data_IF_507735499624
#
_entry.id   IF_507735499624
#
_cell.length_a   1.000
_cell.length_b   1.000
_cell.length_c   1.000
_cell.angle_alpha   90.00
_cell.angle_beta   90.00
_cell.angle_gamma   90.00
#
_symmetry.space_group_name_H-M   'P 1'
#
loop_
_entity.id
_entity.type
_entity.pdbx_description
1 polymer ?
#
# COMPACT_ATOMS: atom_id res chain seq x y z
N UNK A 1 -1.92 -10.98 3.84
CA UNK A 1 -0.85 -9.64 3.70
C UNK A 1 -1.07 -8.77 5.20
N UNK A 2 -0.07 -7.81 5.64
CA UNK A 2 -0.25 -6.32 6.40
C UNK A 2 -0.11 -5.61 5.84
N UNK A 3 -0.82 -4.97 6.06
CA UNK A 3 -0.94 -3.25 5.24
C UNK A 3 -0.38 -2.44 6.19
N UNK A 4 0.45 -1.35 6.20
CA UNK A 4 1.18 -0.63 6.87
C UNK A 4 0.98 0.45 6.85
N UNK A 5 0.36 1.19 6.34
CA UNK A 5 0.15 2.46 5.55
C UNK A 5 -0.84 2.60 4.24
N UNK A 6 -2.06 4.00 4.25
CA UNK A 6 -2.28 4.27 3.10
C UNK A 6 -2.33 5.71 3.08
N UNK A 7 -1.47 6.45 2.03
CA UNK A 7 -1.48 7.70 1.76
C UNK A 7 -2.66 8.11 0.49
N UNK A 8 -4.02 9.07 1.45
CA UNK A 8 -5.36 8.69 0.54
C UNK A 8 -5.14 9.47 -0.50
N UNK A 9 -4.42 10.11 -1.46
CA UNK A 9 -4.32 10.67 -2.34
C UNK A 9 -2.40 11.06 -2.91
N UNK A 10 -2.07 10.55 -4.36
CA UNK A 10 -0.62 10.98 -4.30
C UNK A 10 -0.79 10.90 -6.00
N UNK A 11 -0.05 11.91 -6.16
CA UNK A 11 0.11 12.21 -7.98
C UNK A 11 1.87 11.46 -8.15
N UNK A 12 1.93 11.04 -7.77
CA UNK A 12 3.82 10.73 -7.60
C UNK A 12 4.18 9.65 -8.14
N UNK A 13 3.78 8.76 -6.91
CA UNK A 13 3.88 7.13 -7.26
C UNK A 13 3.32 6.80 -8.46
N UNK A 14 2.33 7.42 -9.17
CA UNK A 14 1.57 7.03 -9.90
C UNK A 14 1.60 8.36 -11.01
N UNK A 15 2.43 8.55 -11.93
CA UNK A 15 2.72 9.82 -12.76
C UNK A 15 1.73 9.75 -13.54
N UNK A 16 0.89 10.78 -13.84
CA UNK A 16 -0.15 11.31 -14.79
C UNK A 16 -1.98 10.29 -13.76
N UNK A 17 -1.89 9.90 -13.03
CA UNK A 17 -2.92 9.70 -12.63
C UNK A 17 -3.12 10.30 -10.99
N UNK A 18 -4.31 10.62 -10.69
CA UNK A 18 -5.19 10.68 -9.21
C UNK A 18 -5.00 9.44 -8.70
N UNK A 19 -3.97 9.14 -7.80
CA UNK A 19 -4.11 7.45 -7.39
C UNK A 19 -3.76 7.38 -6.13
N UNK A 20 -3.93 6.50 -5.47
CA UNK A 20 -3.40 6.37 -3.85
C UNK A 20 -2.42 5.04 -3.82
N UNK A 21 -1.50 4.84 -2.12
CA UNK A 21 -0.37 4.69 -2.12
C UNK A 21 -1.01 3.72 -0.86
N UNK A 22 -0.24 2.24 -1.23
CA UNK A 22 -0.55 1.03 -0.24
C UNK A 22 0.74 0.88 -0.07
N UNK A 23 1.05 0.66 1.79
CA UNK A 23 2.16 0.13 1.70
C UNK A 23 2.18 -0.87 2.51
N UNK A 24 3.01 -2.39 1.83
CA UNK A 24 3.02 -3.45 2.59
C UNK A 24 4.66 -3.73 3.71
N UNK A 25 3.69 -4.21 4.66
CA UNK A 25 4.80 -4.84 5.48
C UNK A 25 5.92 -6.48 4.89
N UNK A 26 7.05 -6.04 5.48
CA UNK A 26 8.11 -6.56 4.91
C UNK A 26 8.77 -6.07 3.78
N UNK A 27 10.35 -6.43 3.93
CA UNK A 27 11.55 -6.08 2.50
C UNK A 27 12.37 -7.26 2.90
N UNK A 28 12.96 -7.55 1.29
CA UNK A 28 13.91 -8.51 1.57
C UNK A 28 15.33 -8.17 1.98
N UNK A 29 15.50 -6.70 1.99
CA UNK A 29 16.51 -5.93 1.84
C UNK A 29 16.46 -4.59 3.51
N UNK A 30 17.46 -4.54 3.61
CA UNK A 30 18.23 -3.50 4.81
C UNK A 30 18.75 -2.54 4.30
N UNK A 31 18.70 -1.90 3.41
CA UNK A 31 18.80 -0.54 2.76
C UNK A 31 18.99 0.23 4.05
N UNK A 32 20.48 0.80 4.07
CA UNK A 32 21.25 2.22 4.76
C UNK A 32 20.12 3.13 4.54
N UNK A 33 19.74 3.22 3.44
CA UNK A 33 19.37 4.90 2.92
C UNK A 33 17.69 4.85 3.08
N UNK A 34 16.85 3.33 3.36
CA UNK A 34 15.47 3.26 3.56
C UNK A 34 14.82 4.14 4.10
N UNK A 35 13.73 4.91 2.95
CA UNK A 35 13.25 5.71 4.02
C UNK A 35 12.02 5.39 5.10
N UNK A 36 11.78 3.87 4.60
CA UNK A 36 10.63 3.25 5.48
C UNK A 36 11.03 2.26 5.91
N UNK A 37 12.01 1.98 6.97
CA UNK A 37 13.15 1.23 7.89
C UNK A 37 12.28 0.35 8.68
N UNK A 38 11.05 1.10 9.46
CA UNK A 38 10.07 0.88 10.02
C UNK A 38 9.08 -0.34 9.32
N UNK A 39 9.18 -0.80 8.16
CA UNK A 39 8.31 -1.69 7.66
C UNK A 39 9.47 -3.13 7.50
N UNK A 40 10.59 -3.01 8.07
CA UNK A 40 11.37 -4.47 7.74
C UNK A 40 12.15 -4.09 9.34
N UNK A 41 12.23 -3.39 10.08
CA UNK A 41 12.73 -3.77 11.59
C UNK A 41 11.77 -4.12 12.40
N UNK A 42 10.11 -4.14 12.00
CA UNK A 42 9.39 -4.88 12.93
C UNK A 42 8.70 -4.06 14.40
N UNK A 43 8.54 -2.68 14.34
CA UNK A 43 8.18 -2.03 15.11
C UNK A 43 7.95 -0.76 14.77
N UNK A 44 6.18 -0.40 15.20
CA UNK A 44 5.81 0.75 15.46
C UNK A 44 4.45 1.10 14.94
N UNK A 45 4.58 0.53 13.83
CA UNK A 45 2.50 1.07 13.61
C UNK A 45 1.37 -0.32 13.66
N UNK A 46 0.34 0.11 13.61
CA UNK A 46 -0.53 -0.91 13.69
C UNK A 46 -0.98 -1.56 12.27
N UNK A 47 -1.31 -2.68 12.02
CA UNK A 47 -1.50 -3.02 10.35
C UNK A 47 -3.28 -2.37 10.65
N UNK A 48 -3.12 -1.90 9.30
CA UNK A 48 -4.69 -1.35 8.39
C UNK A 48 -5.20 -2.84 8.24
N UNK A 49 -6.96 -2.74 8.71
CA UNK A 49 -7.64 -3.40 8.01
C UNK A 49 -7.71 -3.80 6.71
N UNK A 50 -7.72 -4.66 5.94
CA UNK A 50 -8.10 -5.05 4.97
C UNK A 50 -9.53 -4.54 3.87
N UNK A 51 -10.58 -4.66 4.99
CA UNK A 51 -11.86 -3.94 5.17
C UNK A 51 -12.03 -2.64 4.99
N UNK A 52 -11.51 -1.70 5.90
CA UNK A 52 -10.87 -0.77 6.20
C UNK A 52 -9.98 0.09 4.65
N UNK A 53 -9.92 -0.62 4.10
CA UNK A 53 -8.95 -0.41 2.88
C UNK A 53 -9.77 -0.66 1.70
N UNK A 54 -10.71 -1.63 1.47
CA UNK A 54 -11.59 -1.76 0.72
C UNK A 54 -13.02 -0.87 0.79
N UNK A 55 -13.16 -0.57 2.03
CA UNK A 55 -14.06 0.60 2.23
C UNK A 55 -13.62 1.73 1.59
N UNK A 56 -12.43 2.18 2.01
CA UNK A 56 -11.81 3.63 0.88
C UNK A 56 -11.80 3.67 -0.59
N UNK A 57 -11.59 2.64 -0.75
CA UNK A 57 -11.43 2.38 -2.33
C UNK A 57 -12.80 2.45 -3.17
N UNK A 58 -13.77 1.96 -2.43
CA UNK A 58 -14.97 1.93 -2.66
C UNK A 58 -15.47 3.45 -2.62
N UNK A 59 -15.56 4.55 -1.59
CA UNK A 59 -16.35 5.00 -1.77
C UNK A 59 -15.38 6.24 -2.53
N UNK A 60 -13.34 6.01 -3.00
CA UNK A 60 -13.28 6.95 -3.71
C UNK A 60 -12.78 6.23 -5.14
N UNK A 61 -13.68 5.74 -5.12
CA UNK A 61 -13.43 4.77 -6.80
C UNK A 61 -14.11 6.18 -8.15
N UNK A 62 -14.57 6.95 -8.20
CA UNK A 62 -14.47 7.99 -8.83
C UNK A 62 -14.18 9.18 -8.96
N UNK A 63 -12.85 8.89 -8.04
CA UNK A 63 -11.83 10.07 -7.73
C UNK A 63 -10.62 9.75 -8.08
N UNK A 64 -9.98 8.25 -7.73
CA UNK A 64 -9.18 7.38 -7.80
C UNK A 64 -9.07 6.86 -9.11
N UNK A 65 -7.51 7.20 -10.12
CA UNK A 65 -7.70 6.16 -11.36
C UNK A 65 -6.64 5.37 -11.07
N UNK A 66 -6.05 4.89 -10.17
CA UNK A 66 -5.54 4.23 -9.62
C UNK A 66 -5.23 3.60 -8.34
N UNK A 67 -4.36 2.31 -8.08
CA UNK A 67 -3.77 2.38 -6.68
C UNK A 67 -2.31 2.05 -6.97
N UNK A 68 -1.38 2.46 -6.35
CA UNK A 68 0.10 2.39 -6.45
C UNK A 68 0.31 1.13 -4.96
N UNK A 69 0.56 -0.20 -5.41
CA UNK A 69 1.14 -0.61 -3.92
C UNK A 69 2.91 -0.92 -3.85
N UNK A 70 2.79 -0.64 -2.61
CA UNK A 70 4.73 -0.36 -2.23
C UNK A 70 4.58 -0.84 -0.80
N UNK A 71 5.93 -0.67 -0.10
CA UNK A 71 6.21 -0.60 1.35
C UNK A 71 7.49 -0.89 1.47
N UNK A 72 7.71 -1.83 1.77
CA UNK A 72 9.40 -2.93 2.07
C UNK A 72 9.31 -3.06 0.21
N UNK A 73 9.33 -4.93 0.27
CA UNK A 73 8.94 -5.30 -0.92
C UNK A 73 7.42 -5.43 -1.47
N UNK A 74 6.91 -5.18 -1.84
CA UNK A 74 5.19 -5.60 -2.00
C UNK A 74 5.31 -7.16 -2.58
N UNK A 75 6.33 -7.69 -3.76
CA UNK A 75 6.03 -8.72 -4.11
C UNK A 75 6.11 -10.01 -3.10
N UNK A 76 6.72 -9.62 -2.19
CA UNK A 76 6.67 -10.46 -1.17
C UNK A 76 5.85 -11.01 -0.35
N UNK A 77 4.76 -10.15 -0.16
CA UNK A 77 3.69 -10.54 0.89
C UNK A 77 2.12 -10.18 0.05
N UNK A 78 2.06 -9.55 -1.32
CA UNK A 78 1.37 -9.17 -1.46
C UNK A 78 0.25 -10.35 -2.35
N UNK A 79 -1.15 -10.93 -2.16
CA UNK A 79 -2.44 -11.34 -1.78
C UNK A 79 -2.95 -11.36 -3.41
N UNK A 80 -2.91 -12.29 -3.96
CA UNK A 80 -3.98 -12.28 -5.44
C UNK A 80 -5.14 -12.35 -4.98
N UNK A 81 -5.63 -12.62 -4.05
CA UNK A 81 -7.19 -12.38 -3.64
C UNK A 81 -7.80 -10.84 -3.27
N UNK A 82 -6.50 -10.30 -3.09
CA UNK A 82 -6.65 -8.82 -2.66
C UNK A 82 -6.35 -7.62 -3.75
N UNK A 83 -5.53 -8.26 -5.13
CA UNK A 83 -5.85 -7.48 -6.12
C UNK A 83 -6.96 -7.90 -6.95
N UNK A 84 -7.85 -9.22 -7.28
CA UNK A 84 -9.21 -9.12 -7.19
C UNK A 84 -10.16 -8.38 -6.68
N UNK A 85 -9.85 -8.18 -5.42
CA UNK A 85 -11.14 -7.55 -4.75
C UNK A 85 -10.74 -5.62 -5.70
N UNK A 86 -9.82 -5.34 -5.65
CA UNK A 86 -9.27 -3.87 -6.26
C UNK A 86 -9.06 -3.38 -7.56
N UNK A 87 -9.46 -4.65 -8.57
CA UNK A 87 -9.54 -4.15 -9.93
C UNK A 87 -10.61 -3.77 -10.57
N UNK A 88 -11.65 -4.32 -9.82
CA UNK A 88 -13.12 -3.88 -9.61
C UNK A 88 -13.64 -2.32 -9.99
#
# INVERSE_FOLDING_TARGET
MKIKGLIKTTLIDYPGHIACTLFLYGCNFKCGFCHNPELVLGESTPDLKQEEVLDFLQRRKKYLEGVCITGGEPLLTIEKSFLEKIKK
#
